data_IF_558922904746
#
_entry.id   IF_558922904746
#
_cell.length_a   1.000
_cell.length_b   1.000
_cell.length_c   1.000
_cell.angle_alpha   90.00
_cell.angle_beta   90.00
_cell.angle_gamma   90.00
#
_symmetry.space_group_name_H-M   'P 1'
#
loop_
_entity.id
_entity.type
_entity.pdbx_description
1 polymer ?
#
# COMPACT_ATOMS: atom_id res chain seq x y z
N UNK A 1 111.38 -40.40 -29.31
CA UNK A 1 112.43 -38.85 -28.98
C UNK A 1 112.24 -37.86 -28.03
N UNK A 2 113.32 -37.43 -27.71
CA UNK A 2 112.95 -35.90 -27.13
C UNK A 2 111.99 -34.89 -27.46
N UNK A 3 111.70 -35.23 -28.18
CA UNK A 3 110.38 -34.04 -29.17
C UNK A 3 109.26 -34.88 -28.60
N UNK A 4 108.89 -36.71 -28.24
CA UNK A 4 107.60 -37.04 -27.58
C UNK A 4 107.56 -36.60 -26.11
N UNK A 5 108.52 -36.22 -25.80
CA UNK A 5 108.58 -36.14 -24.30
C UNK A 5 108.06 -34.54 -24.07
N UNK A 6 109.26 -33.71 -24.91
CA UNK A 6 108.90 -31.99 -24.82
C UNK A 6 107.06 -31.91 -25.19
N UNK A 7 106.83 -32.22 -25.59
CA UNK A 7 105.21 -32.03 -26.38
C UNK A 7 104.28 -33.00 -25.22
N UNK A 8 104.50 -34.00 -23.96
CA UNK A 8 103.82 -34.59 -23.18
C UNK A 8 104.14 -33.47 -22.16
N UNK A 9 105.14 -32.97 -21.74
CA UNK A 9 105.60 -31.65 -20.86
C UNK A 9 104.62 -30.78 -20.87
N UNK A 10 104.74 -30.03 -22.60
CA UNK A 10 104.03 -29.07 -22.99
C UNK A 10 102.51 -29.46 -22.87
N UNK A 11 101.72 -30.11 -23.24
CA UNK A 11 100.64 -30.57 -22.99
C UNK A 11 100.03 -30.61 -21.68
N UNK A 12 100.89 -31.21 -20.75
CA UNK A 12 100.90 -31.08 -19.28
C UNK A 12 101.27 -29.85 -18.57
N UNK A 13 102.03 -28.75 -18.70
CA UNK A 13 101.57 -27.45 -18.64
C UNK A 13 100.43 -26.86 -18.92
N UNK A 14 100.17 -27.04 -20.33
CA UNK A 14 98.90 -26.40 -20.88
C UNK A 14 97.32 -26.49 -19.88
N UNK A 15 97.49 -28.09 -20.01
CA UNK A 15 96.36 -28.75 -18.72
C UNK A 15 96.16 -28.00 -17.29
N UNK A 16 97.56 -28.18 -16.66
CA UNK A 16 98.00 -27.32 -15.43
C UNK A 16 97.55 -25.99 -15.92
N UNK A 17 97.48 -25.35 -16.23
CA UNK A 17 97.42 -23.85 -16.65
C UNK A 17 96.08 -23.51 -17.19
N UNK A 18 95.23 -24.82 -17.64
CA UNK A 18 93.98 -24.35 -18.15
C UNK A 18 93.37 -24.51 -16.37
N UNK A 19 93.43 -25.71 -15.61
CA UNK A 19 93.05 -26.23 -14.56
C UNK A 19 93.19 -25.38 -13.48
N UNK A 20 94.37 -24.31 -13.07
CA UNK A 20 94.82 -23.48 -12.40
C UNK A 20 93.73 -22.02 -12.76
N UNK A 21 93.68 -21.85 -13.92
CA UNK A 21 92.95 -20.59 -14.24
C UNK A 21 91.15 -21.12 -13.84
N UNK A 22 90.79 -22.18 -14.24
CA UNK A 22 89.63 -22.44 -14.10
C UNK A 22 89.25 -22.92 -12.31
N UNK A 23 90.16 -22.67 -11.67
CA UNK A 23 90.10 -23.03 -9.97
C UNK A 23 90.73 -21.33 -9.86
N UNK A 24 90.83 -20.64 -10.16
CA UNK A 24 91.54 -19.17 -9.78
C UNK A 24 90.02 -18.12 -10.31
N UNK A 25 89.23 -18.83 -11.50
CA UNK A 25 88.06 -17.96 -11.68
C UNK A 25 87.05 -18.35 -10.53
N UNK A 26 86.76 -19.70 -10.52
CA UNK A 26 85.99 -20.21 -9.28
C UNK A 26 85.71 -19.54 -8.35
N UNK A 27 86.64 -19.21 -7.43
CA UNK A 27 86.79 -18.70 -6.01
C UNK A 27 86.12 -17.34 -6.06
N UNK A 28 86.54 -16.53 -6.96
CA UNK A 28 85.58 -15.07 -7.19
C UNK A 28 84.13 -15.27 -7.55
N UNK A 29 83.93 -15.97 -8.64
CA UNK A 29 82.47 -16.72 -8.86
C UNK A 29 81.87 -17.47 -7.48
N UNK A 30 82.40 -18.31 -7.26
CA UNK A 30 81.70 -18.50 -5.75
C UNK A 30 81.28 -16.92 -4.56
N UNK A 31 82.36 -16.07 -4.49
CA UNK A 31 82.08 -15.08 -3.68
C UNK A 31 81.12 -13.99 -3.84
N UNK A 32 81.12 -13.96 -5.16
CA UNK A 32 79.61 -13.32 -6.29
C UNK A 32 78.84 -13.84 -5.84
N UNK A 33 78.53 -15.00 -6.24
CA UNK A 33 77.48 -15.70 -5.81
C UNK A 33 76.93 -15.47 -4.48
N UNK A 34 77.90 -15.53 -3.94
CA UNK A 34 77.30 -15.57 -1.93
C UNK A 34 76.77 -14.12 -1.67
N UNK A 35 77.64 -13.28 -2.07
CA UNK A 35 77.63 -11.48 -2.00
C UNK A 35 76.27 -11.37 -2.97
N UNK A 36 76.08 -12.29 -3.69
CA UNK A 36 74.79 -11.93 -4.57
C UNK A 36 73.68 -11.97 -3.87
N UNK A 37 73.28 -12.97 -3.49
CA UNK A 37 72.47 -13.86 -2.65
C UNK A 37 71.95 -13.23 -1.56
N UNK A 38 72.89 -12.84 -0.67
CA UNK A 38 73.05 -11.96 0.32
C UNK A 38 72.53 -10.70 0.09
N UNK A 39 73.08 -10.03 -0.85
CA UNK A 39 72.10 -8.91 -1.46
C UNK A 39 70.86 -8.97 -1.68
N UNK A 40 70.56 -10.15 -2.45
CA UNK A 40 69.18 -10.27 -2.62
C UNK A 40 68.07 -10.64 -1.51
N UNK A 41 68.54 -11.82 -0.51
CA UNK A 41 67.79 -11.85 0.69
C UNK A 41 67.71 -10.31 1.39
N UNK A 42 68.73 -9.56 1.60
CA UNK A 42 68.46 -8.52 2.43
C UNK A 42 67.29 -7.54 1.48
N UNK A 43 67.15 -7.14 0.19
CA UNK A 43 66.52 -6.15 -0.57
C UNK A 43 65.09 -6.73 -0.20
N UNK A 44 65.14 -8.36 -0.40
CA UNK A 44 63.83 -8.78 -0.33
C UNK A 44 63.28 -8.30 1.19
N UNK A 45 63.79 -8.88 2.26
CA UNK A 45 63.33 -8.54 3.26
C UNK A 45 62.97 -7.13 3.88
N UNK A 46 63.83 -6.19 2.99
CA UNK A 46 62.97 -4.67 3.09
C UNK A 46 62.12 -4.78 2.52
N UNK A 47 61.84 -5.03 1.49
CA UNK A 47 60.94 -4.76 0.28
C UNK A 47 59.33 -5.58 1.39
N UNK A 48 59.76 -6.43 1.85
CA UNK A 48 58.58 -7.59 2.34
C UNK A 48 58.12 -6.48 3.41
N UNK A 49 58.90 -5.78 4.23
CA UNK A 49 59.23 -5.28 5.66
C UNK A 49 58.42 -4.01 5.60
N UNK A 50 58.70 -3.65 4.41
CA UNK A 50 57.53 -1.86 3.73
C UNK A 50 56.52 -2.62 3.11
N UNK A 51 56.08 -3.98 1.96
CA UNK A 51 54.69 -4.25 2.07
C UNK A 51 54.17 -3.98 2.48
N UNK A 52 54.32 -5.17 4.05
CA UNK A 52 53.77 -5.26 5.37
C UNK A 52 53.00 -3.71 5.65
N UNK A 53 54.35 -3.03 5.91
CA UNK A 53 54.18 -1.69 6.45
C UNK A 53 52.85 -0.87 6.13
N UNK A 54 52.83 -1.16 4.79
CA UNK A 54 51.68 -0.63 3.41
C UNK A 54 50.22 -1.10 3.89
N UNK A 55 50.34 -2.54 3.59
CA UNK A 55 49.41 -3.56 3.99
C UNK A 55 48.39 -3.14 5.25
N UNK A 56 49.38 -2.76 6.95
CA UNK A 56 48.85 -2.57 7.71
C UNK A 56 48.07 -1.10 7.97
N UNK A 57 48.55 -0.10 7.60
CA UNK A 57 48.38 1.10 7.47
C UNK A 57 47.42 0.85 6.41
N UNK A 58 47.06 0.32 5.19
CA UNK A 58 45.77 0.39 4.19
C UNK A 58 44.72 -0.06 5.11
N UNK A 59 44.90 -1.43 5.79
CA UNK A 59 44.22 -2.04 6.94
C UNK A 59 43.51 -1.43 7.90
N UNK A 60 44.69 -0.64 8.48
CA UNK A 60 43.88 -0.04 9.65
C UNK A 60 43.02 1.02 9.07
N UNK A 61 43.25 2.28 8.37
CA UNK A 61 42.27 2.83 7.61
C UNK A 61 41.15 2.48 6.76
N UNK A 62 41.09 1.67 5.93
CA UNK A 62 40.25 0.20 6.00
C UNK A 62 39.25 0.37 7.06
N UNK A 63 39.62 -0.04 7.88
CA UNK A 63 38.74 -0.46 9.41
C UNK A 63 37.99 0.67 9.88
N UNK A 64 38.88 2.14 10.10
CA UNK A 64 38.34 3.43 10.99
C UNK A 64 37.38 3.70 8.99
N UNK A 65 37.71 3.99 8.47
CA UNK A 65 36.56 3.89 7.05
C UNK A 65 34.98 3.30 7.41
N UNK A 66 35.53 1.82 7.68
CA UNK A 66 34.47 1.03 8.00
C UNK A 66 33.75 1.11 8.66
N UNK A 67 34.04 1.53 10.46
CA UNK A 67 33.53 2.04 11.65
C UNK A 67 32.67 3.23 11.44
N UNK A 68 33.24 4.12 10.71
CA UNK A 68 32.68 5.52 10.66
C UNK A 68 31.32 5.37 9.68
N UNK A 69 31.46 4.32 8.46
CA UNK A 69 30.52 4.11 7.72
C UNK A 69 29.31 3.35 8.37
N UNK A 70 29.64 2.89 9.46
CA UNK A 70 28.54 1.97 9.90
C UNK A 70 28.45 2.44 11.38
N UNK A 71 28.71 3.83 11.69
CA UNK A 71 27.81 5.09 12.54
C UNK A 71 27.11 5.88 11.76
N UNK A 72 27.74 6.33 10.26
CA UNK A 72 26.63 6.84 9.64
C UNK A 72 25.08 6.03 9.01
N UNK A 73 25.14 4.79 8.86
CA UNK A 73 24.43 3.85 8.64
C UNK A 73 23.57 3.44 9.76
N UNK A 74 23.79 3.46 10.82
CA UNK A 74 22.99 3.22 11.90
C UNK A 74 22.11 4.73 12.44
N UNK A 75 22.89 5.57 12.09
CA UNK A 75 22.17 6.96 12.25
C UNK A 75 20.83 7.14 11.12
N UNK A 76 21.75 6.89 10.07
CA UNK A 76 20.31 7.24 9.11
C UNK A 76 19.25 5.75 9.03
N UNK A 77 19.71 4.62 9.55
CA UNK A 77 18.58 3.87 10.02
C UNK A 77 17.56 4.11 11.21
N UNK A 78 17.93 5.16 11.81
CA UNK A 78 17.42 5.78 13.68
C UNK A 78 16.12 6.75 12.30
N UNK A 79 16.52 7.63 11.72
CA UNK A 79 15.90 8.91 10.74
C UNK A 79 15.26 7.90 10.39
N UNK A 80 15.43 6.87 9.17
CA UNK A 80 14.78 6.18 8.49
C UNK A 80 13.46 5.76 9.39
N UNK A 81 13.42 4.76 10.70
CA UNK A 81 12.53 4.07 11.84
C UNK A 81 11.83 5.79 12.34
N UNK A 82 11.96 6.82 12.77
CA UNK A 82 11.25 7.74 12.80
C UNK A 82 10.48 8.46 11.75
N UNK A 83 10.94 8.48 10.26
CA UNK A 83 10.46 9.14 9.58
C UNK A 83 9.23 7.77 9.36
N UNK A 84 9.30 6.48 9.44
CA UNK A 84 8.14 5.23 9.57
C UNK A 84 7.66 5.87 9.90
N UNK A 85 7.43 5.46 11.79
CA UNK A 85 6.81 5.84 12.75
C UNK A 85 6.41 7.03 12.37
N UNK A 86 6.13 8.24 12.06
CA UNK A 86 5.56 9.51 12.09
C UNK A 86 4.62 9.15 10.29
N UNK A 87 5.22 8.12 9.32
CA UNK A 87 3.78 8.18 8.32
C UNK A 87 2.99 7.56 8.60
N UNK A 88 3.07 5.87 9.73
CA UNK A 88 2.29 5.26 10.21
C UNK A 88 1.50 5.95 10.93
N UNK A 89 1.56 7.29 11.97
CA UNK A 89 0.68 7.98 12.37
C UNK A 89 -0.30 8.78 11.69
N UNK A 90 0.46 9.31 10.48
CA UNK A 90 -0.18 10.17 9.71
C UNK A 90 -1.30 9.40 8.55
N UNK A 91 -0.83 7.93 8.52
CA UNK A 91 -1.91 7.16 7.83
C UNK A 91 -3.18 6.67 8.34
N UNK A 92 -2.89 6.08 9.89
CA UNK A 92 -3.76 5.94 10.51
C UNK A 92 -4.97 7.35 10.96
N UNK A 93 -4.34 8.63 11.35
CA UNK A 93 -5.19 9.34 11.20
C UNK A 93 -5.90 9.99 10.12
N UNK A 94 -5.25 10.00 8.91
CA UNK A 94 -5.89 9.99 7.60
C UNK A 94 -7.08 8.91 7.55
N UNK A 95 -6.97 7.97 7.69
CA UNK A 95 -8.07 6.69 7.65
C UNK A 95 -9.00 6.87 8.53
N UNK A 96 -8.97 7.35 9.67
CA UNK A 96 -10.14 7.56 10.73
C UNK A 96 -10.68 9.10 10.26
N UNK A 97 -10.31 10.32 9.83
CA UNK A 97 -10.49 11.24 8.87
C UNK A 97 -11.49 11.32 7.37
N UNK A 98 -10.95 9.78 7.24
CA UNK A 98 -11.63 9.29 6.12
C UNK A 98 -13.36 8.62 6.54
N UNK A 99 -13.07 7.53 7.62
CA UNK A 99 -14.15 7.02 8.19
C UNK A 99 -14.96 8.22 8.38
N UNK A 100 -14.63 8.80 9.49
CA UNK A 100 -15.84 9.89 10.02
C UNK A 100 -16.11 10.78 8.85
N UNK A 101 -15.50 11.09 7.78
CA UNK A 101 -16.24 11.79 6.83
C UNK A 101 -17.30 11.11 5.97
N UNK A 102 -16.81 9.88 5.63
CA UNK A 102 -17.75 8.86 5.37
C UNK A 102 -18.93 8.75 5.51
N UNK A 103 -19.09 8.56 7.04
CA UNK A 103 -19.86 8.03 8.36
C UNK A 103 -20.91 9.44 8.27
N UNK A 104 -20.26 10.96 8.14
CA UNK A 104 -21.18 12.14 8.57
C UNK A 104 -21.98 12.27 6.91
N UNK A 105 -20.92 12.05 6.32
CA UNK A 105 -21.83 11.99 5.00
C UNK A 105 -23.03 11.12 4.17
N UNK A 106 -22.70 9.65 4.50
CA UNK A 106 -23.91 8.45 4.61
C UNK A 106 -24.77 9.12 5.35
N UNK A 107 -24.44 9.01 7.13
CA UNK A 107 -25.66 9.56 7.87
C UNK A 107 -26.60 10.96 7.27
N UNK A 108 -25.79 11.90 6.81
CA UNK A 108 -26.34 13.26 6.38
C UNK A 108 -27.25 13.25 4.62
N UNK A 109 -26.99 12.29 3.97
CA UNK A 109 -27.27 11.30 2.77
C UNK A 109 -28.82 10.67 3.28
N UNK A 110 -28.82 9.54 3.88
CA UNK A 110 -29.92 9.47 4.18
C UNK A 110 -30.75 10.03 5.51
N UNK A 111 -30.65 11.23 6.05
CA UNK A 111 -31.34 11.43 6.72
C UNK A 111 -32.25 12.68 5.80
N UNK A 112 -31.35 13.31 4.66
CA UNK A 112 -31.66 14.03 3.72
C UNK A 112 -32.85 13.42 3.02
N UNK A 113 -32.86 11.89 2.53
CA UNK A 113 -33.52 10.78 1.54
C UNK A 113 -35.03 10.47 2.44
N UNK A 114 -34.64 10.21 4.16
CA UNK A 114 -36.09 9.84 4.85
C UNK A 114 -37.01 11.16 4.55
N UNK A 115 -36.66 12.30 5.21
CA UNK A 115 -37.30 13.43 4.98
C UNK A 115 -37.71 13.67 3.64
N UNK A 116 -37.34 13.58 2.41
CA UNK A 116 -37.72 13.67 1.25
C UNK A 116 -39.13 11.96 0.79
N UNK A 117 -38.64 11.18 1.56
CA UNK A 117 -39.75 10.14 1.48
C UNK A 117 -41.04 10.19 2.54
N UNK A 118 -40.83 11.19 3.81
CA UNK A 118 -41.39 11.26 4.34
C UNK A 118 -42.70 12.36 3.98
N UNK A 119 -41.88 13.08 3.28
CA UNK A 119 -42.87 14.35 2.50
C UNK A 119 -43.64 14.11 1.53
N UNK A 120 -42.86 13.10 1.00
CA UNK A 120 -43.80 12.47 -0.28
C UNK A 120 -44.91 11.75 -0.14
N UNK A 121 -45.11 10.59 1.15
CA UNK A 121 -45.68 10.22 1.98
C UNK A 121 -46.96 10.40 2.57
N UNK A 122 -46.96 12.30 2.90
CA UNK A 122 -47.52 12.35 3.48
C UNK A 122 -48.49 12.85 2.23
N UNK A 123 -48.04 13.46 0.76
CA UNK A 123 -48.71 14.45 -0.14
C UNK A 123 -49.65 13.24 -0.88
N UNK A 124 -48.88 11.64 -0.72
CA UNK A 124 -49.29 10.74 -1.57
C UNK A 124 -50.63 10.51 -0.69
N UNK A 125 -50.29 10.57 0.98
CA UNK A 125 -51.21 10.08 1.87
C UNK A 125 -52.98 11.04 1.58
N UNK A 126 -52.82 12.28 1.30
CA UNK A 126 -53.72 13.31 1.40
C UNK A 126 -54.22 13.12 -0.06
N UNK A 127 -53.93 12.45 -0.88
CA UNK A 127 -54.77 12.03 -2.45
C UNK A 127 -55.60 10.78 -2.03
N UNK A 128 -54.85 10.27 -1.22
CA UNK A 128 -55.75 8.60 -0.90
C UNK A 128 -56.95 8.84 0.33
N UNK A 129 -56.48 9.85 0.78
CA UNK A 129 -57.77 10.37 2.21
C UNK A 129 -57.62 11.40 2.43
N UNK A 130 -59.06 12.00 2.29
CA UNK A 130 -59.46 13.25 2.17
C UNK A 130 -59.31 14.27 3.66
N UNK A 131 -58.74 13.19 4.73
CA UNK A 131 -58.27 13.89 6.18
C UNK A 131 -57.06 13.84 6.62
N UNK A 132 -56.07 14.27 6.66
CA UNK A 132 -54.57 13.81 7.32
C UNK A 132 -55.03 14.68 8.89
N UNK A 133 -55.59 14.10 9.47
CA UNK A 133 -56.23 14.39 11.00
C UNK A 133 -54.81 15.03 11.89
N UNK A 134 -54.93 15.93 12.88
CA UNK A 134 -53.98 16.74 13.41
C UNK A 134 -53.19 15.81 14.46
N UNK A 135 -53.81 14.38 14.60
CA UNK A 135 -53.10 13.35 15.40
C UNK A 135 -52.26 12.89 15.03
N UNK A 136 -52.02 12.73 13.66
CA UNK A 136 -50.59 12.12 12.76
C UNK A 136 -50.02 13.27 13.13
N UNK A 137 -49.82 14.65 12.63
CA UNK A 137 -49.01 15.95 12.25
C UNK A 137 -48.55 15.55 14.32
N UNK A 138 -49.48 15.75 15.32
CA UNK A 138 -49.02 15.57 16.72
C UNK A 138 -48.27 14.70 16.88
N UNK A 139 -48.08 13.34 16.58
CA UNK A 139 -47.19 12.42 16.60
C UNK A 139 -45.52 12.33 15.87
N UNK A 140 -46.12 13.16 14.62
CA UNK A 140 -44.66 13.66 13.93
C UNK A 140 -43.84 14.47 14.74
N UNK A 141 -44.48 15.41 15.21
CA UNK A 141 -43.95 16.11 16.12
C UNK A 141 -43.39 15.95 17.31
N UNK A 142 -43.73 14.41 17.45
CA UNK A 142 -43.23 14.06 18.84
C UNK A 142 -41.82 13.02 18.74
N UNK A 143 -41.58 12.75 17.78
CA UNK A 143 -41.14 11.68 16.90
C UNK A 143 -41.03 10.71 16.20
N UNK A 144 -42.16 10.37 15.88
CA UNK A 144 -42.93 9.39 14.87
C UNK A 144 -42.87 9.53 13.72
N UNK A 145 -41.52 9.51 13.29
CA UNK A 145 -41.31 10.24 11.32
C UNK A 145 -41.77 9.13 10.80
N UNK A 146 -42.30 7.81 10.85
CA UNK A 146 -42.93 6.91 10.22
C UNK A 146 -44.31 7.04 10.28
N UNK A 147 -45.01 7.77 10.86
CA UNK A 147 -46.47 7.48 11.29
C UNK A 147 -47.04 7.64 9.84
N UNK A 148 -46.93 8.67 9.00
CA UNK A 148 -47.74 8.97 7.78
C UNK A 148 -47.26 8.16 6.82
N UNK A 149 -46.12 6.82 6.71
CA UNK A 149 -45.98 6.58 5.48
C UNK A 149 -46.64 5.08 6.25
N UNK A 150 -46.68 4.81 7.55
CA UNK A 150 -47.61 3.31 7.81
C UNK A 150 -49.12 3.87 7.29
N UNK A 151 -49.60 4.76 7.86
CA UNK A 151 -51.20 5.34 7.32
C UNK A 151 -51.16 5.38 5.80
N UNK A 152 -50.33 6.10 4.94
CA UNK A 152 -50.30 5.68 3.79
C UNK A 152 -50.58 4.09 2.85
N UNK A 153 -49.77 3.50 3.53
CA UNK A 153 -49.79 1.99 3.73
C UNK A 153 -51.04 1.67 3.95
N UNK A 154 -51.63 1.94 4.86
CA UNK A 154 -53.08 1.16 5.26
C UNK A 154 -54.41 1.70 4.42
N UNK A 155 -53.91 3.14 3.87
CA UNK A 155 -54.87 3.68 2.71
C UNK A 155 -55.04 2.40 1.45
N UNK A 156 -53.46 2.58 1.28
CA UNK A 156 -53.13 1.75 0.23
C UNK A 156 -53.87 0.42 0.31
N UNK A 157 -53.47 -0.60 1.67
CA UNK A 157 -54.17 -1.64 1.98
C UNK A 157 -55.50 -1.88 1.55
N UNK A 158 -56.40 -0.64 1.60
CA UNK A 158 -58.04 -0.15 1.35
C UNK A 158 -58.24 -0.35 0.27
N UNK A 159 -57.35 0.52 -0.62
CA UNK A 159 -57.73 0.85 -1.80
C UNK A 159 -57.18 -0.13 -3.07
N UNK A 160 -57.52 -0.40 -3.83
CA UNK A 160 -57.62 -0.96 -4.87
C UNK A 160 -55.90 -0.92 -5.54
N UNK A 161 -55.20 -1.71 -6.35
CA UNK A 161 -54.37 -1.39 -7.41
C UNK A 161 -54.62 -0.49 -8.74
N UNK A 162 -55.93 -0.94 -9.41
CA UNK A 162 -56.47 -0.19 -9.94
C UNK A 162 -56.85 0.87 -10.38
N UNK A 163 -57.32 1.44 -9.08
CA UNK A 163 -57.80 2.76 -7.98
C UNK A 163 -56.82 3.66 -8.38
N UNK A 164 -55.71 3.00 -7.18
CA UNK A 164 -54.12 3.85 -7.76
C UNK A 164 -53.49 4.31 -9.02
N UNK A 165 -53.98 3.16 -9.72
CA UNK A 165 -53.25 3.39 -10.99
C UNK A 165 -54.37 4.83 -12.04
N UNK A 166 -55.98 4.69 -11.72
CA UNK A 166 -56.90 5.38 -12.51
C UNK A 166 -56.20 7.22 -11.65
N UNK A 167 -56.14 6.90 -10.55
CA UNK A 167 -55.68 8.56 -9.81
C UNK A 167 -53.75 8.57 -10.52
N UNK A 168 -53.12 7.91 -10.55
CA UNK A 168 -51.76 8.47 -11.14
C UNK A 168 -52.38 8.70 -12.33
N UNK A 169 -53.06 8.40 -13.03
CA UNK A 169 -53.35 8.65 -14.77
C UNK A 169 -54.16 10.12 -14.90
N UNK A 170 -54.92 10.17 -13.75
CA UNK A 170 -55.84 11.64 -13.39
C UNK A 170 -55.12 12.84 -13.11
N UNK A 171 -54.06 12.31 -12.20
CA UNK A 171 -54.05 13.67 -11.42
C UNK A 171 -52.11 13.60 -11.19
N UNK A 172 -51.55 14.57 -12.10
CA UNK A 172 -50.13 14.87 -12.55
C UNK A 172 -49.08 15.19 -10.91
N UNK A 173 -49.96 15.60 -10.00
CA UNK A 173 -49.30 15.78 -8.39
C UNK A 173 -48.77 14.69 -7.95
N UNK A 174 -50.25 13.88 -7.79
CA UNK A 174 -49.95 12.42 -7.40
C UNK A 174 -48.77 11.77 -8.01
N UNK A 175 -48.74 11.47 -9.08
CA UNK A 175 -47.84 11.25 -10.18
C UNK A 175 -46.51 11.53 -9.86
N UNK A 176 -46.25 12.77 -9.73
CA UNK A 176 -44.72 13.73 -9.32
C UNK A 176 -44.75 12.83 -8.20
N UNK A 177 -45.46 13.07 -6.83
CA UNK A 177 -44.95 12.63 -5.49
C UNK A 177 -44.66 10.90 -5.74
N UNK A 178 -45.66 10.02 -6.11
CA UNK A 178 -45.39 9.01 -6.46
C UNK A 178 -43.70 8.56 -6.76
N UNK A 179 -43.46 8.96 -7.82
CA UNK A 179 -42.62 9.15 -9.18
C UNK A 179 -41.17 9.46 -8.55
N UNK A 180 -41.04 10.27 -7.43
CA UNK A 180 -40.17 10.89 -6.31
C UNK A 180 -39.79 10.31 -5.11
N UNK A 181 -41.22 9.16 -4.78
CA UNK A 181 -40.99 8.35 -3.83
C UNK A 181 -40.05 7.40 -4.26
N UNK A 182 -40.32 6.43 -5.58
CA UNK A 182 -39.66 5.52 -6.02
C UNK A 182 -38.46 5.98 -6.01
N UNK A 183 -38.23 7.02 -6.86
CA UNK A 183 -36.57 7.37 -6.99
C UNK A 183 -35.70 7.40 -5.43
N UNK A 184 -36.43 8.32 -4.65
CA UNK A 184 -35.69 8.77 -3.75
C UNK A 184 -35.61 7.39 -2.73
N UNK A 185 -36.57 6.12 -2.50
CA UNK A 185 -36.19 5.31 -2.28
C UNK A 185 -35.26 4.13 -2.65
N UNK A 186 -35.38 4.01 -4.02
CA UNK A 186 -34.39 3.58 -4.52
C UNK A 186 -32.98 4.21 -4.36
N UNK A 187 -32.48 5.61 -4.22
CA UNK A 187 -31.63 6.38 -3.93
C UNK A 187 -30.99 6.04 -2.50
N UNK A 188 -32.06 5.64 -1.89
CA UNK A 188 -31.42 5.13 -0.42
C UNK A 188 -31.00 3.80 -0.17
N UNK A 189 -31.65 3.15 -0.92
CA UNK A 189 -31.66 1.34 -0.93
C UNK A 189 -29.95 1.53 -1.91
N UNK A 190 -29.21 2.25 -2.92
CA UNK A 190 -28.28 2.58 -3.46
C UNK A 190 -27.10 2.89 -2.50
N UNK A 191 -27.76 3.59 -1.30
CA UNK A 191 -26.27 4.26 -0.52
C UNK A 191 -26.38 3.17 0.22
N UNK A 192 -27.56 2.43 1.09
CA UNK A 192 -27.73 1.62 1.98
C UNK A 192 -26.45 0.42 1.59
N UNK A 193 -26.83 0.15 0.06
CA UNK A 193 -26.28 -1.26 -0.09
C UNK A 193 -24.51 -1.21 -0.52
N UNK A 194 -24.02 0.37 -0.87
CA UNK A 194 -22.97 1.28 -1.18
C UNK A 194 -22.16 0.86 0.25
N UNK A 195 -22.59 0.48 1.40
CA UNK A 195 -21.46 0.40 2.57
C UNK A 195 -21.58 -1.00 3.20
N UNK A 196 -20.73 -1.34 4.22
CA UNK A 196 -19.91 -2.48 4.33
C UNK A 196 -21.10 -3.56 4.99
N UNK A 197 -22.11 -2.87 5.79
CA UNK A 197 -23.27 -3.63 6.57
C UNK A 197 -24.48 -3.52 5.76
N UNK A 198 -24.24 -2.88 4.43
CA UNK A 198 -25.53 -2.41 3.31
C UNK A 198 -27.04 -3.50 3.45
N UNK A 199 -26.44 -4.73 2.93
CA UNK A 199 -27.64 -5.81 3.37
C UNK A 199 -28.49 -6.38 4.36
N UNK A 200 -27.72 -5.80 5.53
CA UNK A 200 -28.59 -6.04 6.93
C UNK A 200 -29.86 -4.76 7.11
N UNK A 201 -28.87 -3.68 6.67
CA UNK A 201 -29.87 -2.39 6.80
C UNK A 201 -30.74 -2.37 6.14
N UNK A 202 -30.64 -2.64 4.31
CA UNK A 202 -31.50 -2.85 2.89
C UNK A 202 -32.23 -3.80 3.53
N UNK A 203 -32.74 -4.82 3.76
CA UNK A 203 -33.76 -5.86 3.97
C UNK A 203 -34.29 -5.07 5.82
N UNK A 204 -33.89 -4.44 6.40
CA UNK A 204 -34.21 -3.60 7.63
C UNK A 204 -35.02 -2.91 6.73
N UNK A 205 -34.87 -2.11 5.78
CA UNK A 205 -35.86 -1.19 5.23
C UNK A 205 -36.44 -1.46 4.90
N UNK A 206 -36.52 -2.44 3.85
CA UNK A 206 -37.49 -2.95 2.80
C UNK A 206 -38.88 -3.65 3.54
N UNK A 207 -38.24 -3.98 4.70
CA UNK A 207 -39.13 -4.59 6.02
C UNK A 207 -40.13 -3.57 6.52
N UNK A 208 -39.80 -2.08 6.37
CA UNK A 208 -40.49 -1.24 7.26
C UNK A 208 -41.60 -0.67 6.31
N UNK A 209 -42.06 0.18 7.23
CA UNK A 209 -43.56 0.57 6.77
C UNK A 209 -43.15 1.47 5.08
N UNK A 210 -41.65 2.50 4.88
CA UNK A 210 -41.45 3.19 4.04
C UNK A 210 -41.14 1.80 3.21
N UNK A 211 -40.43 0.74 3.17
CA UNK A 211 -40.61 -0.18 1.93
C UNK A 211 -41.39 -0.38 1.95
N UNK A 212 -42.81 -1.33 2.15
CA UNK A 212 -44.03 -0.92 2.22
C UNK A 212 -44.81 -0.19 0.97
N UNK A 213 -44.77 0.74 1.82
CA UNK A 213 -45.37 2.03 0.54
C UNK A 213 -44.78 1.72 -0.95
N UNK A 214 -43.20 1.77 -1.08
CA UNK A 214 -42.46 1.64 -2.41
C UNK A 214 -42.97 0.35 -3.10
N UNK A 215 -43.23 -0.47 -2.15
CA UNK A 215 -43.72 -1.67 -2.81
C UNK A 215 -45.05 -1.43 -3.25
N UNK A 216 -46.10 -1.06 -2.91
CA UNK A 216 -47.59 -1.24 -3.35
C UNK A 216 -47.61 0.14 -4.44
N UNK A 217 -46.53 1.14 -4.43
CA UNK A 217 -47.07 1.95 -5.41
C UNK A 217 -46.47 1.66 -7.22
N UNK A 218 -45.21 0.80 -6.31
CA UNK A 218 -44.47 -0.07 -7.88
C UNK A 218 -45.00 -0.98 -8.67
N UNK A 219 -45.74 -1.63 -7.71
CA UNK A 219 -46.82 -2.73 -8.30
C UNK A 219 -48.20 -2.15 -8.68
N UNK A 220 -48.53 -1.33 -8.51
CA UNK A 220 -49.73 -0.05 -8.59
C UNK A 220 -49.28 -0.17 -10.23
N UNK A 221 -48.30 0.89 -10.39
CA UNK A 221 -47.48 1.52 -11.61
C UNK A 221 -47.11 0.30 -12.36
N UNK A 222 -46.29 -0.43 -12.25
CA UNK A 222 -45.76 -1.85 -12.80
C UNK A 222 -47.63 -2.39 -13.93
N UNK A 223 -48.07 -2.43 -13.37
CA UNK A 223 -49.90 -3.33 -13.62
C UNK A 223 -50.30 -1.81 -14.65
N UNK A 224 -49.73 -0.81 -15.06
CA UNK A 224 -50.15 0.47 -15.94
C UNK A 224 -49.79 -0.06 -17.59
N UNK A 225 -48.37 -0.60 -16.85
CA UNK A 225 -47.29 -0.82 -18.56
C UNK A 225 -47.90 -2.25 -19.09
N UNK A 226 -48.60 -3.27 -18.01
CA UNK A 226 -49.38 -4.16 -18.84
C UNK A 226 -50.32 -4.36 -19.97
#
# INVERSE_FOLDING_TARGET
SAIAELEKRVRGALFSIENEQAVRIRKPADRVGEASAAAIDRAVEERAGEAIGSLDEASDRATAASRDAALFLRDQLIKVNELASNLESRVTRAREMAEEQVDNDFSRRVALITESLNSNAIDIGKVLSTDVTDRAWTSYLRGDRGIFTRRAVRLLDNTEAREIAEIYDADPDFREHVSRYIHDFEAMLRTLLSTRDGHALGVTVLSSDIGKLYVALAQAIERLRE
#
